data_IF_366699735648
#
_entry.id   IF_366699735648
#
_cell.length_a   1.000
_cell.length_b   1.000
_cell.length_c   1.000
_cell.angle_alpha   90.00
_cell.angle_beta   90.00
_cell.angle_gamma   90.00
#
_symmetry.space_group_name_H-M   'P 1'
#
loop_
_entity.id
_entity.type
_entity.pdbx_description
1 polymer ?
#
# COMPACT_ATOMS: atom_id res chain seq x y z
N UNK A 1 17.50 14.54 7.06
CA UNK A 1 16.17 14.95 7.15
C UNK A 1 15.11 13.87 5.85
N UNK A 2 14.35 13.26 6.21
CA UNK A 2 13.25 12.54 5.07
C UNK A 2 12.81 12.90 4.32
N UNK A 3 13.20 12.15 2.68
CA UNK A 3 13.09 13.66 1.50
C UNK A 3 12.19 12.64 0.56
N UNK A 4 12.38 10.59 0.76
CA UNK A 4 11.95 10.06 0.34
C UNK A 4 10.78 8.73 1.37
N UNK A 5 9.87 8.41 0.91
CA UNK A 5 9.30 7.48 1.85
C UNK A 5 8.61 6.32 0.82
N UNK A 6 9.11 5.20 1.49
CA UNK A 6 8.31 3.89 0.26
C UNK A 6 7.65 2.90 1.31
N UNK A 7 6.78 2.94 0.59
CA UNK A 7 5.63 2.19 1.15
C UNK A 7 5.58 0.73 0.29
N UNK A 8 5.29 -0.28 1.56
CA UNK A 8 5.10 -1.28 0.66
C UNK A 8 3.75 -2.17 0.02
N UNK A 9 3.03 -3.48 -0.41
CA UNK A 9 2.28 -4.20 -0.64
C UNK A 9 1.87 -4.31 0.85
N UNK A 10 0.09 -4.35 0.86
CA UNK A 10 -0.06 -4.77 2.28
C UNK A 10 -1.29 -4.93 2.60
N UNK A 11 -2.67 -4.61 1.74
CA UNK A 11 -3.96 -4.45 1.83
C UNK A 11 -4.40 -3.90 3.07
N UNK A 12 -5.20 -4.77 3.85
CA UNK A 12 -5.63 -3.79 5.06
C UNK A 12 -4.34 -3.50 6.39
N UNK A 13 -3.03 -3.41 6.33
CA UNK A 13 -2.25 -2.96 6.59
C UNK A 13 -1.89 -1.79 6.58
N UNK A 14 -2.70 -0.86 5.61
CA UNK A 14 -2.81 0.61 5.06
C UNK A 14 -2.98 1.19 6.71
N UNK A 15 -3.95 0.30 7.21
CA UNK A 15 -4.09 1.35 8.89
C UNK A 15 -3.13 1.37 9.65
N UNK A 16 -1.86 0.14 9.60
CA UNK A 16 -0.72 -0.21 10.20
C UNK A 16 0.14 0.57 9.94
N UNK A 17 0.46 1.13 8.51
CA UNK A 17 1.05 2.10 7.59
C UNK A 17 0.82 3.58 8.48
N UNK A 18 -0.30 3.84 8.51
CA UNK A 18 -1.15 5.25 9.27
C UNK A 18 -0.26 5.03 10.48
N UNK A 19 -0.74 4.63 11.42
CA UNK A 19 0.16 4.40 12.85
C UNK A 19 1.84 4.55 13.18
N UNK A 20 2.50 3.45 12.30
CA UNK A 20 4.19 3.55 12.04
C UNK A 20 4.35 5.20 11.47
N UNK A 21 3.82 5.58 10.33
CA UNK A 21 4.41 6.69 10.37
C UNK A 21 4.23 7.83 11.22
N UNK A 22 2.81 7.63 11.80
CA UNK A 22 2.39 8.94 12.86
C UNK A 22 3.45 8.43 14.11
N UNK A 23 3.93 7.61 14.40
CA UNK A 23 5.55 7.32 15.15
C UNK A 23 6.25 7.76 15.11
N UNK A 24 6.66 7.83 13.46
CA UNK A 24 7.89 8.61 13.02
C UNK A 24 7.91 10.10 13.36
N UNK A 25 6.72 10.43 12.66
CA UNK A 25 5.88 11.89 12.96
C UNK A 25 6.28 12.21 13.90
N UNK A 26 5.75 12.09 15.36
CA UNK A 26 5.78 12.21 16.33
C UNK A 26 7.45 12.23 16.67
N UNK A 27 7.66 11.62 16.96
CA UNK A 27 9.31 11.72 17.41
C UNK A 27 10.24 12.57 16.04
N UNK A 28 10.07 13.50 15.32
CA UNK A 28 10.27 14.63 14.48
C UNK A 28 11.16 14.20 13.05
N UNK A 29 11.39 12.90 12.69
CA UNK A 29 12.03 11.85 12.03
C UNK A 29 11.61 12.01 11.05
N UNK A 30 10.29 12.20 10.78
CA UNK A 30 9.57 12.18 9.32
C UNK A 30 8.49 13.74 9.78
N UNK A 31 8.67 14.54 8.58
CA UNK A 31 8.49 16.03 8.24
C UNK A 31 7.39 15.94 6.80
N UNK A 32 6.00 15.68 6.52
CA UNK A 32 5.68 15.27 5.21
C UNK A 32 6.07 16.60 4.88
N UNK A 33 6.19 17.59 4.72
CA UNK A 33 6.56 19.06 4.24
C UNK A 33 7.43 18.92 3.39
N UNK A 34 8.60 18.13 4.26
CA UNK A 34 10.07 18.15 3.50
C UNK A 34 10.20 16.82 2.50
N UNK A 35 8.71 15.66 3.03
CA UNK A 35 9.10 14.94 1.93
C UNK A 35 8.88 15.28 0.66
N UNK A 36 9.95 15.26 -0.68
CA UNK A 36 9.92 15.49 -2.06
C UNK A 36 9.01 14.13 -2.91
N UNK A 37 9.06 12.85 -2.64
CA UNK A 37 8.64 11.86 -3.02
C UNK A 37 7.89 10.85 -2.32
N UNK A 38 7.56 9.59 -2.75
CA UNK A 38 6.28 8.37 -2.58
C UNK A 38 6.56 7.83 -3.35
N UNK A 39 6.95 6.45 -2.93
CA UNK A 39 6.91 5.28 -3.85
C UNK A 39 6.64 4.00 -3.18
N UNK A 40 5.19 3.80 -4.09
CA UNK A 40 4.43 3.05 -3.55
C UNK A 40 3.97 1.62 -4.02
N UNK A 41 3.62 0.64 -3.66
CA UNK A 41 2.95 -0.75 -3.95
C UNK A 41 1.76 -0.86 -3.65
N UNK A 42 0.79 -1.54 -4.40
CA UNK A 42 -0.37 -2.05 -3.80
C UNK A 42 -1.10 -0.52 -2.64
N UNK A 43 -1.46 -1.29 -1.50
CA UNK A 43 -1.77 0.12 0.04
C UNK A 43 -0.85 0.75 0.30
N UNK A 44 0.54 0.50 -0.44
CA UNK A 44 1.59 1.14 -0.09
C UNK A 44 1.15 2.60 -1.36
N UNK A 45 0.75 2.50 -2.72
CA UNK A 45 0.19 3.28 -3.66
C UNK A 45 -0.91 4.01 -3.35
N UNK A 46 -1.75 3.28 -2.67
CA UNK A 46 -2.88 4.23 -2.33
C UNK A 46 -2.57 5.30 -1.07
N UNK A 47 -2.03 5.00 0.16
CA UNK A 47 -1.22 5.77 1.09
C UNK A 47 -0.28 6.73 -0.18
N UNK A 48 0.44 6.64 -0.78
CA UNK A 48 1.71 7.35 -1.02
C UNK A 48 0.63 8.23 -1.66
N UNK A 49 -0.34 8.10 -2.98
CA UNK A 49 -1.01 8.99 -3.61
C UNK A 49 -1.58 9.96 -2.57
N UNK A 50 -2.46 9.55 -1.57
CA UNK A 50 -3.23 10.59 -0.40
C UNK A 50 -2.18 11.21 0.24
N UNK A 51 -0.95 11.21 0.31
CA UNK A 51 0.08 11.72 1.50
C UNK A 51 0.34 12.98 0.23
N UNK A 52 0.84 12.97 -0.97
CA UNK A 52 0.60 13.23 -1.84
C UNK A 52 0.29 14.39 -1.99
N UNK A 53 -1.22 14.46 -1.51
CA UNK A 53 -2.34 15.80 -1.43
C UNK A 53 -2.23 16.47 -0.09
N UNK A 54 -1.11 16.30 0.68
CA UNK A 54 -0.98 17.61 1.50
C UNK A 54 -2.07 17.97 2.55
N UNK A 55 -2.44 16.91 2.69
CA UNK A 55 -3.79 16.92 4.07
C UNK A 55 -3.16 16.70 5.21
N UNK A 56 -3.72 17.28 5.88
CA UNK A 56 -3.44 17.37 7.37
C UNK A 56 -3.60 15.76 7.99
N UNK A 57 -2.33 14.96 8.55
CA UNK A 57 -2.08 13.72 8.79
C UNK A 57 -3.53 13.07 9.56
N UNK A 58 -3.33 13.71 10.44
CA UNK A 58 -4.47 13.32 11.53
C UNK A 58 -6.01 13.47 10.90
N UNK A 59 -6.17 14.46 9.76
CA UNK A 59 -7.43 14.11 8.66
C UNK A 59 -7.59 12.53 8.33
N UNK A 60 -6.42 12.22 7.55
CA UNK A 60 -6.17 11.26 6.60
C UNK A 60 -6.33 9.74 7.57
N UNK A 61 -5.83 9.48 9.04
CA UNK A 61 -6.21 8.54 9.81
C UNK A 61 -7.34 8.64 9.60
N UNK A 62 -7.94 10.08 10.76
CA UNK A 62 -9.46 9.98 10.76
C UNK A 62 -10.50 9.18 9.79
N UNK A 63 -9.94 9.49 8.75
CA UNK A 63 -10.75 9.18 7.34
C UNK A 63 -10.95 7.78 7.70
N UNK A 64 -9.71 6.87 7.78
CA UNK A 64 -9.40 5.62 7.65
C UNK A 64 -10.43 4.85 8.38
N UNK A 65 -10.11 5.31 9.78
CA UNK A 65 -10.92 5.12 11.36
C UNK A 65 -12.10 5.16 11.27
N UNK A 66 -12.84 6.62 10.54
CA UNK A 66 -13.94 6.55 11.65
C UNK A 66 -15.51 6.24 9.98
N UNK A 67 -14.59 6.01 8.65
CA UNK A 67 -15.55 5.89 7.78
C UNK A 67 -16.22 4.38 7.68
N UNK A 68 -17.36 4.12 7.31
CA UNK A 68 -18.17 3.19 7.25
C UNK A 68 -18.08 2.45 6.06
N UNK A 69 -17.10 1.38 6.16
CA UNK A 69 -16.23 0.76 5.33
C UNK A 69 -17.20 -0.21 4.61
N UNK A 70 -17.86 -0.75 5.72
CA UNK A 70 -19.15 -1.78 5.20
C UNK A 70 -20.00 -1.27 3.58
N UNK A 71 -20.10 -0.21 3.80
CA UNK A 71 -21.26 0.33 2.68
C UNK A 71 -20.44 0.31 1.34
N UNK A 72 -19.36 0.27 1.08
CA UNK A 72 -18.08 -0.25 0.38
C UNK A 72 -18.31 -1.41 0.41
N UNK A 73 -17.92 -2.07 1.15
CA UNK A 73 -17.23 -3.63 0.80
C UNK A 73 -18.08 -4.43 0.89
N UNK A 74 -19.25 -4.03 1.00
CA UNK A 74 -20.82 -5.08 0.80
C UNK A 74 -21.00 -5.31 -0.30
N UNK A 75 -20.59 -7.00 -0.54
CA UNK A 75 -20.51 -7.50 -1.71
C UNK A 75 -22.15 -8.89 -1.28
N UNK A 76 -22.73 -7.93 -2.42
CA UNK A 76 -24.23 -8.96 -2.76
C UNK A 76 -24.04 -10.23 -3.09
N UNK A 77 -25.21 -11.08 -3.30
CA UNK A 77 -25.05 -12.73 -3.94
C UNK A 77 -24.92 -12.41 -5.53
N UNK A 78 -25.14 -11.63 -6.27
CA UNK A 78 -25.22 -11.52 -7.67
C UNK A 78 -23.73 -10.82 -8.21
N UNK A 79 -22.75 -10.02 -6.88
CA UNK A 79 -21.55 -10.17 -7.28
C UNK A 79 -20.75 -10.76 -6.93
N UNK A 80 -21.06 -11.94 -6.46
CA UNK A 80 -20.41 -13.08 -5.79
C UNK A 80 -20.68 -13.94 -7.04
N UNK A 81 -21.78 -14.30 -7.60
CA UNK A 81 -22.40 -15.10 -8.71
C UNK A 81 -21.33 -14.59 -10.00
N UNK A 82 -21.28 -13.66 -10.22
CA UNK A 82 -20.00 -13.34 -10.94
C UNK A 82 -18.64 -13.10 -10.95
N UNK A 83 -18.54 -13.31 -9.86
CA UNK A 83 -17.16 -13.92 -9.64
C UNK A 83 -16.59 -14.29 -10.34
N UNK A 84 -16.99 -15.53 -11.01
CA UNK A 84 -15.85 -16.63 -12.10
C UNK A 84 -15.97 -16.11 -13.47
N UNK A 85 -17.05 -15.45 -13.83
CA UNK A 85 -16.73 -14.60 -15.05
C UNK A 85 -15.91 -13.40 -15.15
N UNK A 86 -16.31 -12.49 -13.78
CA UNK A 86 -15.45 -11.33 -13.35
C UNK A 86 -13.85 -11.51 -13.14
N UNK A 87 -13.40 -12.60 -13.07
CA UNK A 87 -12.02 -12.94 -12.35
C UNK A 87 -11.67 -12.10 -11.08
N UNK A 88 -12.62 -11.48 -10.44
CA UNK A 88 -12.56 -11.04 -8.86
C UNK A 88 -13.80 -10.42 -8.61
N UNK A 89 -14.13 -10.00 -7.39
CA UNK A 89 -15.14 -8.99 -6.35
C UNK A 89 -15.08 -7.60 -7.06
N UNK A 90 -14.04 -6.84 -6.70
CA UNK A 90 -13.68 -5.76 -6.70
C UNK A 90 -13.46 -5.04 -8.06
N UNK A 91 -13.74 -3.70 -8.12
CA UNK A 91 -13.36 -3.43 -9.49
C UNK A 91 -13.08 -2.02 -9.36
N UNK A 92 -11.89 -1.04 -10.41
CA UNK A 92 -11.99 0.33 -10.30
C UNK A 92 -12.57 1.37 -9.55
N UNK A 93 -13.92 1.05 -9.91
CA UNK A 93 -15.10 2.02 -8.79
C UNK A 93 -15.20 2.19 -7.10
N UNK A 94 -15.20 0.61 -7.27
CA UNK A 94 -15.06 0.32 -5.86
C UNK A 94 -13.57 1.27 -5.06
N UNK A 95 -12.36 1.06 -5.95
CA UNK A 95 -11.03 1.89 -5.40
C UNK A 95 -11.35 3.02 -5.02
N UNK A 96 -12.28 3.82 -6.26
CA UNK A 96 -12.27 5.37 -6.21
C UNK A 96 -13.29 5.60 -5.31
N UNK A 97 -14.73 5.22 -4.88
CA UNK A 97 -15.43 5.18 -3.61
C UNK A 97 -14.40 5.08 -2.27
N UNK A 98 -13.04 4.27 -2.59
CA UNK A 98 -12.37 4.18 -1.10
C UNK A 98 -11.54 5.85 -1.21
N UNK A 99 -11.18 6.72 -2.05
CA UNK A 99 -10.17 7.49 -1.85
C UNK A 99 -10.72 8.85 -2.67
N UNK A 100 -11.92 8.96 -3.36
CA UNK A 100 -12.25 9.69 -4.40
C UNK A 100 -12.57 11.04 -3.04
N UNK A 101 -13.21 10.83 -1.68
CA UNK A 101 -13.70 12.54 -0.66
C UNK A 101 -12.53 13.22 -0.58
N UNK A 102 -11.31 12.20 -0.48
CA UNK A 102 -9.87 13.13 -0.36
C UNK A 102 -9.45 13.46 -1.08
N UNK A 103 -9.59 13.11 -2.36
CA UNK A 103 -8.70 13.89 -3.27
C UNK A 103 -10.11 15.14 -4.20
N UNK A 104 -11.30 14.65 -3.73
CA UNK A 104 -12.36 16.19 -4.05
C UNK A 104 -12.06 17.19 -3.19
N UNK A 105 -11.89 16.35 -2.10
CA UNK A 105 -11.49 17.59 -1.12
C UNK A 105 -10.27 18.68 -1.56
N UNK A 106 -9.40 18.13 -2.20
CA UNK A 106 -8.28 19.02 -2.79
C UNK A 106 -8.57 19.26 -4.43
N UNK A 107 -9.77 19.24 -4.68
CA UNK A 107 -9.95 19.12 -6.12
C UNK A 107 -9.42 18.89 -7.12
N UNK A 108 -9.18 17.25 -6.56
CA UNK A 108 -9.10 16.50 -8.23
C UNK A 108 -10.23 15.56 -8.30
N UNK A 109 -10.70 15.83 -10.13
CA UNK A 109 -11.06 14.59 -10.57
C UNK A 109 -10.54 13.07 -10.04
N UNK A 110 -10.45 12.11 -9.85
CA UNK A 110 -10.00 10.71 -10.24
C UNK A 110 -10.12 10.28 -11.37
N UNK A 111 -11.44 10.48 -11.92
CA UNK A 111 -11.63 10.20 -13.48
C UNK A 111 -10.93 10.84 -14.44
N UNK A 112 -10.11 11.50 -14.18
CA UNK A 112 -9.38 12.92 -15.44
C UNK A 112 -7.68 13.24 -15.29
N UNK A 113 -7.80 13.14 -14.08
CA UNK A 113 -6.19 13.57 -13.73
C UNK A 113 -5.14 12.85 -14.01
N UNK A 114 -4.26 13.03 -14.46
CA UNK A 114 -3.05 12.49 -14.97
C UNK A 114 -2.28 12.30 -14.32
N UNK A 115 -0.99 10.83 -14.14
CA UNK A 115 -0.27 11.54 -13.07
C UNK A 115 1.20 12.74 -13.04
N UNK A 116 0.78 13.28 -15.12
CA UNK A 116 2.14 14.57 -15.10
C UNK A 116 1.09 15.62 -14.39
N UNK A 117 -0.43 15.79 -14.46
CA UNK A 117 -1.26 16.84 -14.00
C UNK A 117 -1.33 17.01 -12.39
N UNK A 118 -1.15 15.65 -12.30
CA UNK A 118 -0.88 15.38 -10.35
C UNK A 118 0.29 15.89 -9.86
N UNK A 119 1.50 15.53 -10.43
CA UNK A 119 2.58 15.88 -10.19
C UNK A 119 2.89 17.28 -10.00
N UNK A 120 2.40 18.14 -11.21
CA UNK A 120 2.46 19.80 -11.21
C UNK A 120 1.52 20.35 -10.65
N UNK A 121 0.25 19.76 -10.10
CA UNK A 121 0.07 20.46 -9.07
C UNK A 121 0.22 20.18 -7.68
N UNK A 122 0.76 19.15 -7.35
CA UNK A 122 1.23 18.93 -5.69
C UNK A 122 2.60 18.90 -5.84
N UNK A 123 3.62 18.96 -6.83
CA UNK A 123 4.55 19.25 -6.69
C UNK A 123 5.68 17.86 -6.37
N UNK A 124 4.94 17.18 -5.79
CA UNK A 124 5.51 15.32 -5.18
C UNK A 124 5.70 14.46 -6.10
N UNK A 125 6.85 14.15 -6.46
CA UNK A 125 6.87 12.56 -6.99
C UNK A 125 6.39 11.21 -6.50
N UNK A 126 5.75 10.92 -7.40
CA UNK A 126 5.01 9.64 -7.30
C UNK A 126 5.06 8.71 -8.45
N UNK A 127 5.73 7.56 -7.68
CA UNK A 127 6.24 5.98 -8.04
C UNK A 127 5.02 5.16 -7.19
N UNK A 128 4.64 4.34 -8.58
CA UNK A 128 3.70 3.49 -8.57
C UNK A 128 3.92 2.10 -9.16
N UNK A 129 3.92 1.13 -8.38
CA UNK A 129 4.41 -0.45 -9.55
C UNK A 129 3.49 -1.62 -9.33
N UNK A 130 3.38 -1.71 -10.43
CA UNK A 130 2.72 -3.20 -10.92
C UNK A 130 3.59 -3.99 -11.31
N UNK A 131 2.89 -5.50 -11.36
CA UNK A 131 3.25 -6.63 -12.47
C UNK A 131 2.59 -6.59 -13.74
N UNK A 132 3.37 -6.44 -14.83
CA UNK A 132 3.19 -6.97 -16.23
C UNK A 132 2.38 -8.29 -16.28
N UNK A 133 1.61 -8.74 -16.48
CA UNK A 133 0.92 -9.70 -16.13
C UNK A 133 1.37 -11.24 -17.56
N UNK A 134 1.76 -10.23 -18.86
CA UNK A 134 2.67 -11.28 -19.61
C UNK A 134 3.44 -11.49 -19.73
N UNK A 135 5.01 -10.48 -19.15
CA UNK A 135 6.30 -10.32 -18.92
C UNK A 135 6.64 -10.89 -17.76
N UNK A 136 5.80 -10.90 -16.63
CA UNK A 136 5.89 -11.10 -15.61
C UNK A 136 7.31 -9.99 -14.62
N UNK A 137 6.83 -8.67 -15.52
CA UNK A 137 8.27 -7.89 -14.67
C UNK A 137 7.27 -6.99 -14.34
N UNK A 138 8.11 -5.98 -13.33
CA UNK A 138 7.48 -4.75 -12.77
C UNK A 138 7.63 -3.66 -13.52
N UNK A 139 6.71 -3.06 -13.48
CA UNK A 139 6.14 -1.66 -14.45
C UNK A 139 6.38 -0.86 -13.43
N UNK A 140 6.85 0.32 -13.23
CA UNK A 140 6.73 1.36 -12.87
C UNK A 140 6.06 2.49 -13.77
N UNK A 141 4.97 3.36 -12.66
CA UNK A 141 4.14 4.42 -13.11
C UNK A 141 4.38 5.64 -12.76
N UNK A 142 4.78 6.62 -13.07
CA UNK A 142 5.02 7.77 -12.48
C UNK A 142 4.80 8.80 -14.06
N UNK A 143 4.92 10.24 -13.28
CA UNK A 143 5.00 11.24 -14.37
C UNK A 143 5.74 11.70 -15.37
N UNK A 144 7.18 11.01 -15.05
CA UNK A 144 7.78 11.25 -16.24
C UNK A 144 7.98 9.88 -17.48
N UNK A 145 7.44 8.72 -16.92
CA UNK A 145 7.39 7.32 -17.95
C UNK A 145 5.91 7.20 -18.64
N UNK A 146 4.90 7.63 -17.51
CA UNK A 146 3.95 7.10 -17.99
C UNK A 146 3.11 8.51 -17.75
N UNK A 147 3.34 9.61 -18.37
CA UNK A 147 2.64 11.43 -18.02
C UNK A 147 1.51 11.38 -17.92
N UNK A 148 0.94 10.85 -19.53
CA UNK A 148 -0.72 10.82 -19.58
C UNK A 148 -2.30 9.62 -19.12
N UNK A 149 -0.92 8.50 -17.55
CA UNK A 149 -2.14 7.61 -17.40
C UNK A 149 -2.97 7.90 -16.95
N UNK A 150 -4.17 8.01 -16.65
CA UNK A 150 -4.87 8.55 -15.31
C UNK A 150 -4.12 8.02 -14.17
N UNK A 151 -4.10 8.76 -12.79
CA UNK A 151 -3.82 8.46 -11.50
C UNK A 151 -4.28 7.16 -10.91
N UNK A 152 -6.16 7.42 -11.13
CA UNK A 152 -6.55 5.89 -10.73
C UNK A 152 -6.52 4.76 -11.29
N UNK A 153 -5.95 5.25 -12.48
CA UNK A 153 -5.40 3.43 -13.43
C UNK A 153 -4.09 2.87 -13.08
N UNK A 154 -3.21 4.03 -12.18
CA UNK A 154 -1.82 3.59 -12.05
C UNK A 154 -1.84 2.85 -10.21
N UNK A 155 -2.75 3.51 -9.76
CA UNK A 155 -3.33 3.04 -8.32
C UNK A 155 -3.75 1.48 -8.64
N UNK A 156 -4.98 1.49 -9.70
CA UNK A 156 -6.03 0.25 -9.07
C UNK A 156 -4.61 -0.93 -10.06
N UNK A 157 -3.98 -0.64 -10.98
CA UNK A 157 -3.33 -1.83 -11.61
C UNK A 157 -1.77 -1.79 -10.56
N UNK A 158 -1.82 -1.18 -9.53
CA UNK A 158 -0.88 -1.40 -8.60
C UNK A 158 -1.46 -2.20 -7.31
N UNK A 159 -3.05 -2.53 -7.36
CA UNK A 159 -3.85 -3.15 -5.99
C UNK A 159 -4.42 -4.19 -6.49
N UNK A 160 -4.05 -4.59 -8.07
CA UNK A 160 -5.16 -5.76 -8.94
C UNK A 160 -4.91 -7.29 -8.20
N UNK A 161 -4.61 -7.22 -6.71
CA UNK A 161 -4.78 -8.57 -6.55
C UNK A 161 -5.50 -10.15 -6.59
N UNK A 162 -5.47 -10.94 -7.73
CA UNK A 162 -5.85 -11.66 -8.40
C UNK A 162 -7.53 -11.95 -7.89
N UNK A 163 -8.24 -12.78 -8.07
CA UNK A 163 -9.24 -13.16 -7.87
C UNK A 163 -10.30 -12.69 -6.43
N UNK A 164 -9.77 -10.74 -5.93
CA UNK A 164 -10.00 -10.26 -4.79
C UNK A 164 -10.70 -8.36 -6.38
N UNK A 165 -9.47 -8.09 -7.01
CA UNK A 165 -10.06 -7.21 -7.90
C UNK A 165 -10.17 -7.59 -9.97
N UNK A 166 -10.94 -7.34 -10.40
CA UNK A 166 -11.21 -7.64 -11.79
C UNK A 166 -10.24 -6.90 -12.36
N UNK A 167 -9.14 -8.04 -13.01
CA UNK A 167 -8.48 -7.88 -14.10
C UNK A 167 -8.82 -6.70 -14.76
N UNK A 168 -7.72 -5.42 -15.21
CA UNK A 168 -8.16 -4.17 -16.03
C UNK A 168 -7.05 -4.72 -17.04
N UNK A 169 -8.15 -3.96 -18.86
CA UNK A 169 -6.56 -4.53 -19.48
C UNK A 169 -6.29 -2.71 -19.97
N UNK A 170 -5.25 -2.44 -19.94
CA UNK A 170 -4.44 -1.08 -20.66
C UNK A 170 -3.52 -1.27 -21.39
N UNK A 171 -3.84 -0.44 -22.51
CA UNK A 171 -2.76 -0.83 -24.26
C UNK A 171 -2.51 -2.41 -24.33
N UNK A 172 -3.59 -3.38 -24.10
CA UNK A 172 -3.44 -4.93 -24.29
C UNK A 172 -2.46 -5.51 -23.32
N UNK A 173 -1.97 -4.85 -22.22
CA UNK A 173 -1.76 -5.46 -21.14
C UNK A 173 -2.43 -5.29 -19.88
N UNK A 174 -2.39 -6.68 -18.79
CA UNK A 174 -3.19 -6.48 -17.57
C UNK A 174 -2.33 -6.52 -16.69
N UNK A 175 -2.49 -5.82 -15.93
CA UNK A 175 -1.61 -6.23 -14.63
C UNK A 175 -1.96 -6.17 -13.52
N UNK A 176 -1.07 -6.66 -12.88
CA UNK A 176 -1.88 -7.42 -11.39
C UNK A 176 -1.01 -6.54 -10.12
N UNK A 177 -1.01 -6.62 -9.06
CA UNK A 177 -0.35 -6.15 -7.76
C UNK A 177 1.07 -6.49 -7.81
N UNK A 178 1.74 -5.30 -7.84
CA UNK A 178 2.89 -5.13 -7.89
C UNK A 178 3.22 -6.24 -6.70
N UNK A 179 2.85 -6.19 -5.00
CA UNK A 179 3.12 -6.91 -4.52
C UNK A 179 3.48 -8.48 -4.80
N UNK A 180 3.38 -9.55 -5.67
CA UNK A 180 3.31 -10.44 -6.30
C UNK A 180 4.45 -10.74 -6.27
N UNK A 181 5.24 -10.00 -6.34
CA UNK A 181 7.07 -9.65 -6.91
C UNK A 181 8.17 -8.91 -6.13
N UNK A 182 7.27 -7.68 -5.74
CA UNK A 182 8.66 -6.73 -5.34
C UNK A 182 7.83 -6.39 -4.16
N UNK A 183 8.70 -6.89 -2.43
CA UNK A 183 8.74 -6.55 -1.29
C UNK A 183 8.18 -5.29 -0.87
N UNK A 184 9.56 -4.57 -1.12
CA UNK A 184 9.64 -2.87 -1.12
C UNK A 184 10.01 -2.13 -2.25
N UNK A 185 9.77 -0.96 -2.44
CA UNK A 185 10.13 -0.52 -3.73
C UNK A 185 11.49 0.59 -3.24
N UNK A 186 12.31 0.41 -2.28
CA UNK A 186 13.59 1.20 -1.61
C UNK A 186 14.36 0.92 -2.70
N UNK A 187 14.49 -0.39 -3.02
CA UNK A 187 16.26 -0.50 -4.22
C UNK A 187 15.98 0.38 -5.19
N UNK A 188 14.20 0.37 -5.95
CA UNK A 188 13.92 1.14 -6.72
C UNK A 188 14.52 2.75 -6.72
N UNK A 189 13.77 2.80 -5.82
CA UNK A 189 14.03 4.50 -5.13
C UNK A 189 15.27 5.04 -4.55
N UNK A 190 16.25 4.63 -4.04
CA UNK A 190 17.75 4.57 -3.76
C UNK A 190 18.70 4.50 -5.73
N UNK A 191 17.99 3.67 -6.33
CA UNK A 191 18.54 3.62 -7.66
C UNK A 191 18.02 4.93 -8.66
N UNK A 192 16.58 5.26 -8.85
CA UNK A 192 15.66 6.05 -9.39
C UNK A 192 16.92 7.79 -8.81
N UNK A 193 16.85 7.63 -7.69
CA UNK A 193 16.83 8.94 -6.46
C UNK A 193 18.50 9.41 -6.50
N UNK A 194 19.09 10.56 -6.53
CA UNK A 194 20.18 10.68 -6.23
C UNK A 194 20.41 11.28 -5.01
N UNK A 195 20.18 10.15 -3.88
CA UNK A 195 19.50 10.72 -2.03
C UNK A 195 21.04 9.74 -1.69
N UNK A 196 21.22 10.00 -0.33
CA UNK A 196 21.49 8.82 0.51
C UNK A 196 20.65 7.90 1.46
N UNK A 197 20.93 6.69 2.02
CA UNK A 197 20.45 6.26 2.66
C UNK A 197 19.64 6.83 3.52
N UNK A 198 19.95 8.35 4.15
CA UNK A 198 19.45 8.67 5.62
C UNK A 198 18.31 9.57 5.10
N UNK A 199 18.46 9.73 3.95
CA UNK A 199 16.89 10.59 3.28
C UNK A 199 16.01 9.90 2.93
N UNK A 200 15.80 8.26 3.14
CA UNK A 200 14.52 7.35 3.24
C UNK A 200 13.90 7.42 4.25
N UNK A 201 12.79 6.71 4.28
CA UNK A 201 11.63 6.16 5.47
C UNK A 201 11.62 5.02 4.21
N UNK A 202 11.51 3.68 4.60
CA UNK A 202 10.84 2.79 4.46
C UNK A 202 10.44 1.61 5.33
N UNK A 203 8.72 1.23 4.87
CA UNK A 203 8.31 0.25 5.49
C UNK A 203 8.68 -0.83 4.80
N UNK A 204 8.52 -2.24 5.21
CA UNK A 204 8.47 -3.73 4.76
C UNK A 204 7.46 -4.31 5.86
N UNK A 205 7.16 -5.44 4.75
CA UNK A 205 6.11 -6.33 5.64
C UNK A 205 7.02 -7.71 6.23
N UNK A 206 6.93 -7.53 7.68
CA UNK A 206 7.85 -9.29 7.67
C UNK A 206 7.01 -10.67 7.51
N UNK A 207 7.96 -11.55 6.69
CA UNK A 207 7.66 -12.35 5.58
C UNK A 207 7.60 -13.59 7.02
N UNK A 208 7.97 -13.49 7.58
CA UNK A 208 8.18 -14.74 9.14
C UNK A 208 6.52 -15.32 9.18
N UNK A 209 5.69 -14.59 9.54
CA UNK A 209 4.40 -14.77 9.84
C UNK A 209 3.57 -15.55 8.63
N UNK A 210 3.98 -14.87 7.18
CA UNK A 210 3.46 -15.73 5.83
C UNK A 210 3.77 -17.37 5.43
N UNK A 211 4.71 -17.69 5.86
CA UNK A 211 6.02 -18.47 5.70
C UNK A 211 4.89 -20.13 6.72
N UNK A 212 4.36 -19.34 7.82
CA UNK A 212 3.95 -20.49 9.14
C UNK A 212 2.47 -20.46 8.77
N UNK A 213 2.16 -19.69 7.90
CA UNK A 213 0.36 -19.57 7.30
C UNK A 213 0.33 -21.48 6.86
N UNK A 214 -0.24 -22.48 7.71
CA UNK A 214 -0.85 -23.92 6.78
C UNK A 214 -1.54 -23.56 5.95
N UNK A 215 -1.68 -24.07 4.85
CA UNK A 215 -2.63 -24.32 3.69
C UNK A 215 -3.40 -25.66 4.02
N UNK A 216 -4.56 -25.02 4.05
CA UNK A 216 -5.42 -26.12 4.75
C UNK A 216 -6.61 -26.12 3.55
N UNK A 217 -7.16 -27.85 3.55
CA UNK A 217 -8.41 -28.53 2.95
C UNK A 217 -9.59 -27.80 3.40
N UNK A 218 -9.72 -27.71 4.38
CA UNK A 218 -10.73 -26.96 5.16
C UNK A 218 -10.43 -25.12 4.87
N UNK A 219 -9.77 -24.86 4.30
CA UNK A 219 -9.98 -23.29 4.15
C UNK A 219 -10.68 -22.97 3.14
N UNK A 220 -11.55 -21.80 3.78
CA UNK A 220 -12.81 -21.31 2.58
C UNK A 220 -11.80 -20.56 1.41
N UNK A 221 -12.52 -20.42 0.14
CA UNK A 221 -12.19 -20.17 -0.78
C UNK A 221 -11.08 -18.92 -0.96
N UNK A 222 -11.85 -17.70 -0.38
CA UNK A 222 -10.75 -16.50 -0.07
C UNK A 222 -9.29 -16.53 0.60
N UNK A 223 -9.02 -16.89 1.97
CA UNK A 223 -8.46 -17.38 2.31
C UNK A 223 -7.18 -18.40 2.11
N UNK A 224 -8.02 -19.11 1.62
CA UNK A 224 -6.90 -20.03 0.44
C UNK A 224 -5.96 -19.78 -0.77
N UNK A 225 -6.66 -18.81 -1.58
CA UNK A 225 -5.95 -17.87 -2.48
C UNK A 225 -5.33 -17.24 -2.22
N UNK A 226 -5.61 -16.38 -0.84
CA UNK A 226 -4.47 -15.35 -0.64
C UNK A 226 -3.08 -15.99 0.40
N UNK A 227 -3.56 -17.27 0.71
CA UNK A 227 -2.67 -17.79 1.62
C UNK A 227 -1.43 -18.30 0.65
N UNK A 228 -2.02 -18.63 -0.67
CA UNK A 228 -1.44 -18.91 -1.96
C UNK A 228 -0.06 -17.82 -2.57
N UNK A 229 -1.20 -17.04 -2.36
CA UNK A 229 -0.34 -15.78 -3.33
C UNK A 229 0.49 -15.21 -2.41
N UNK A 230 0.55 -15.10 -0.66
CA UNK A 230 1.70 -15.03 -0.01
C UNK A 230 2.95 -15.94 -0.18
N UNK A 231 2.46 -17.17 -0.34
CA UNK A 231 3.36 -18.39 -0.51
C UNK A 231 4.38 -17.82 -1.38
N UNK A 232 3.94 -17.77 -2.69
CA UNK A 232 4.59 -16.79 -3.92
C UNK A 232 5.25 -16.03 -3.79
N UNK A 233 4.70 -14.98 -3.45
CA UNK A 233 5.22 -14.00 -2.89
C UNK A 233 6.69 -13.80 -2.38
N UNK A 234 6.66 -14.74 -1.11
CA UNK A 234 7.52 -14.92 0.12
C UNK A 234 8.79 -15.72 -1.18
N UNK A 235 8.09 -16.91 -1.57
CA UNK A 235 9.10 -17.73 -2.38
C UNK A 235 9.68 -16.66 -3.94
N UNK A 236 9.13 -15.99 -4.00
CA UNK A 236 9.51 -14.61 -4.99
C UNK A 236 10.93 -13.86 -4.82
N UNK A 237 10.22 -12.85 -3.49
CA UNK A 237 11.10 -12.12 -3.00
C UNK A 237 12.31 -12.32 -2.53
N UNK A 238 12.61 -13.97 -1.66
CA UNK A 238 13.84 -14.09 -1.47
C UNK A 238 14.64 -14.56 -1.71
N UNK A 239 14.48 -13.99 -3.55
CA UNK A 239 16.04 -14.32 -4.15
C UNK A 239 16.12 -12.42 -4.07
N UNK A 240 15.69 -11.61 -4.04
CA UNK A 240 16.29 -10.36 -4.19
C UNK A 240 17.42 -9.90 -2.77
N UNK A 241 18.25 -9.04 -3.27
CA UNK A 241 19.08 -8.63 -2.08
C UNK A 241 18.52 -8.06 -1.45
N UNK A 242 17.99 -7.42 0.14
CA UNK A 242 17.64 -6.92 1.14
C UNK A 242 18.42 -5.54 0.94
N UNK A 243 18.29 -4.22 0.54
CA UNK A 243 18.98 -3.37 0.94
C UNK A 243 18.47 -2.65 2.18
N UNK A 244 18.94 -2.01 2.86
CA UNK A 244 18.43 -1.49 4.09
C UNK A 244 18.84 0.20 4.07
N UNK A 245 18.12 1.18 4.99
CA UNK A 245 18.68 2.31 4.66
C UNK A 245 18.32 3.13 6.39
N UNK A 246 18.45 4.07 6.27
CA UNK A 246 18.65 4.44 7.97
C UNK A 246 17.22 4.10 9.32
N UNK A 247 16.36 4.75 8.36
CA UNK A 247 15.00 4.25 8.88
C UNK A 247 14.15 3.44 8.27
N UNK A 248 14.24 1.94 8.21
CA UNK A 248 13.84 1.33 7.58
C UNK A 248 13.03 0.13 8.59
N UNK A 249 11.90 0.32 8.76
CA UNK A 249 10.92 -0.43 9.87
C UNK A 249 10.59 -1.63 8.61
N UNK A 250 10.56 -3.34 9.81
CA UNK A 250 9.99 -4.47 8.97
C UNK A 250 8.89 -4.25 10.03
N UNK A 251 7.61 -4.48 10.01
CA UNK A 251 6.35 -4.93 11.29
C UNK A 251 5.77 -5.99 10.51
N UNK A 252 4.94 -6.76 11.35
CA UNK A 252 4.37 -7.71 11.12
C UNK A 252 2.82 -7.42 10.83
N UNK A 253 2.72 -8.31 9.56
CA UNK A 253 1.47 -7.85 8.92
C UNK A 253 0.47 -8.12 10.42
N UNK A 254 -0.94 -7.53 9.92
CA UNK A 254 -2.51 -8.08 10.72
C UNK A 254 -2.38 -9.48 10.09
N UNK A 255 -2.51 -10.47 11.09
CA UNK A 255 -3.00 -11.80 11.14
C UNK A 255 -4.38 -11.67 10.59
N UNK A 256 -4.56 -11.99 8.87
CA UNK A 256 -6.30 -12.38 8.84
C UNK A 256 -6.57 -13.84 8.59
N UNK A 257 -5.73 -14.59 9.17
CA UNK A 257 -6.62 -15.89 9.56
C UNK A 257 -7.50 -16.09 11.03
N UNK A 258 -6.84 -15.10 12.04
CA UNK A 258 -7.57 -14.73 12.88
C UNK A 258 -8.51 -13.31 13.39
N UNK A 259 -8.51 -12.44 12.20
CA UNK A 259 -9.05 -11.55 12.13
C UNK A 259 -9.75 -11.51 11.33
N UNK A 260 -11.49 -11.68 11.66
CA UNK A 260 -12.78 -12.01 10.74
C UNK A 260 -12.17 -10.30 10.01
N UNK A 261 -11.96 -10.76 8.75
CA UNK A 261 -12.53 -9.31 8.10
C UNK A 261 -13.72 -8.34 8.14
N UNK A 262 -14.75 -9.22 8.46
CA UNK A 262 -16.18 -8.60 8.63
C UNK A 262 -15.88 -7.34 9.79
N UNK A 263 -15.25 -7.99 10.91
CA UNK A 263 -14.78 -7.43 12.34
C UNK A 263 -14.27 -5.88 11.69
N UNK A 264 -13.04 -5.68 10.71
CA UNK A 264 -12.65 -4.68 10.61
C UNK A 264 -13.23 -3.74 9.88
N UNK A 265 -14.35 -4.20 9.16
CA UNK A 265 -15.09 -3.40 8.02
C UNK A 265 -15.84 -2.67 8.71
N UNK A 266 -16.48 -2.83 10.21
CA UNK A 266 -18.01 -3.16 10.76
C UNK A 266 -16.94 -2.26 11.86
N UNK A 267 -15.92 -2.61 12.89
CA UNK A 267 -15.30 -1.80 13.94
C UNK A 267 -14.89 -0.79 13.78
N UNK A 268 -15.14 0.35 14.18
CA UNK A 268 -14.22 1.70 14.38
C UNK A 268 -12.86 1.71 15.09
N UNK A 269 -13.70 1.13 16.40
CA UNK A 269 -12.92 0.44 17.58
C UNK A 269 -11.55 -0.32 17.12
N UNK A 270 -11.61 -1.26 16.35
CA UNK A 270 -10.54 -2.34 15.83
C UNK A 270 -9.69 -1.55 15.53
N UNK A 271 -10.09 -0.57 14.34
CA UNK A 271 -9.40 -0.51 13.42
C UNK A 271 -8.64 0.76 14.34
N UNK A 272 -9.17 1.34 15.00
CA UNK A 272 -8.28 2.35 15.95
C UNK A 272 -7.36 2.08 16.89
N UNK A 273 -7.59 0.47 17.37
CA UNK A 273 -6.56 -0.07 18.38
C UNK A 273 -5.50 -0.61 17.40
N UNK A 274 -5.49 -0.64 16.65
CA UNK A 274 -4.22 -1.52 15.53
C UNK A 274 -3.75 -0.05 14.71
N UNK A 275 -3.99 1.20 14.73
CA UNK A 275 -3.39 2.37 14.41
C UNK A 275 -2.84 3.01 15.83
N UNK A 276 -3.22 2.79 16.65
CA UNK A 276 -2.41 2.94 18.38
C UNK A 276 -1.49 1.98 18.34
N UNK A 277 -1.71 0.81 18.60
CA UNK A 277 -0.87 0.16 18.38
C UNK A 277 0.92 -0.33 17.76
N UNK A 278 -0.11 0.15 16.00
CA UNK A 278 1.25 0.13 15.41
C UNK A 278 2.15 2.05 15.66
N UNK A 279 1.61 2.69 16.24
CA UNK A 279 2.43 4.32 16.89
C UNK A 279 3.16 3.22 18.32
N UNK A 280 2.79 2.72 18.83
CA UNK A 280 3.50 2.11 19.83
C UNK A 280 4.96 0.82 19.46
N UNK A 281 4.42 0.62 18.52
CA UNK A 281 5.61 -0.72 17.56
C UNK A 281 6.75 0.30 16.91
N UNK A 282 6.46 1.78 16.43
CA UNK A 282 7.06 2.61 15.89
C UNK A 282 7.80 3.27 16.99
N UNK A 283 7.37 3.38 17.95
CA UNK A 283 8.04 4.24 19.32
C UNK A 283 9.56 3.09 19.82
N UNK A 284 8.90 1.80 20.23
CA UNK A 284 9.77 1.12 20.79
C UNK A 284 10.96 1.02 19.12
N UNK A 285 10.41 0.95 18.23
CA UNK A 285 11.83 0.64 17.04
C UNK A 285 12.78 1.72 17.20
N UNK A 286 11.99 3.31 17.54
CA UNK A 286 12.83 3.84 17.18
C UNK A 286 13.86 4.32 18.12
N UNK A 287 13.11 4.10 19.41
CA UNK A 287 14.55 3.66 21.04
C UNK A 287 15.12 2.63 20.65
N UNK A 288 14.62 1.54 20.39
CA UNK A 288 15.78 0.30 19.39
C UNK A 288 16.88 1.10 18.81
N UNK A 289 16.51 1.65 17.86
CA UNK A 289 17.62 2.22 17.20
C UNK A 289 18.17 3.55 17.57
N UNK A 290 17.99 4.15 18.87
CA UNK A 290 18.95 5.50 19.36
C UNK A 290 20.03 4.60 20.19
N UNK A 291 19.73 3.53 20.64
CA UNK A 291 20.57 2.74 22.23
C UNK A 291 21.23 2.09 20.98
N UNK A 292 21.35 1.56 19.96
CA UNK A 292 22.04 0.64 18.92
C UNK A 292 23.74 1.67 18.46
N UNK A 293 23.10 2.70 18.54
CA UNK A 293 24.13 4.09 18.10
C UNK A 293 24.85 4.83 19.28
N UNK A 294 24.40 4.43 20.32
CA UNK A 294 25.47 4.84 21.58
C UNK A 294 26.46 3.86 22.10
N UNK A 295 26.65 2.78 21.57
CA UNK A 295 27.47 1.87 21.25
C UNK A 295 28.52 1.49 20.50
#
# INVERSE_FOLDING_TARGET
MIKYICLPSGGLNLLKFLGLIHGFINNNIIDLNNVEGYYGISAGSVLSSILCLGLEYETVVKYFIERTWHKIFNVNNIQFMNYLTDKGIFNKKHLIQIIEPLFKSKGYDLNTVTMKEFYNSTNKKLSIFALNACSFEIKEFNYETTPDILLIDAIYFSSCIPCIFKPYEYNGICYLDGGICLNSPLDICLSNENITKDEVFALECNEIHSVTRNIGVNDSYFPYILKIIDKLHVHGVSLVKNTDCKYFMRFNVIDYGNLDLNMLIHSEDMRKNIYLESIDEANQYIEFIKDTKDD
#
